data_IF_768423383195
#
_entry.id   IF_768423383195
#
_cell.length_a   1.000
_cell.length_b   1.000
_cell.length_c   1.000
_cell.angle_alpha   90.00
_cell.angle_beta   90.00
_cell.angle_gamma   90.00
#
_symmetry.space_group_name_H-M   'P 1'
#
loop_
_entity.id
_entity.type
_entity.pdbx_description
1 polymer ?
#
# COMPACT_ATOMS: atom_id res chain seq x y z
N UNK A 1 -7.34 -26.41 21.58
CA UNK A 1 -5.76 -25.74 21.15
C UNK A 1 -6.49 -24.34 20.10
N UNK A 2 -6.03 -23.19 20.84
CA UNK A 2 -5.98 -22.29 19.24
C UNK A 2 -5.70 -22.18 18.08
N UNK A 3 -5.73 -22.77 17.38
CA UNK A 3 -4.92 -22.74 15.97
C UNK A 3 -4.85 -21.82 15.41
N UNK A 4 -3.35 -21.12 15.67
CA UNK A 4 -2.27 -19.67 15.17
C UNK A 4 -2.48 -19.85 14.06
N UNK A 5 -3.08 -18.74 13.15
CA UNK A 5 -3.42 -18.67 11.78
C UNK A 5 -2.32 -17.64 10.86
N UNK A 6 -1.86 -16.84 12.23
CA UNK A 6 -1.57 -15.83 11.63
C UNK A 6 0.24 -15.38 12.02
N UNK A 7 0.99 -14.91 11.25
CA UNK A 7 2.15 -14.36 12.11
C UNK A 7 2.63 -13.06 11.81
N UNK A 8 3.16 -12.80 13.16
CA UNK A 8 3.30 -10.76 13.23
C UNK A 8 4.77 -10.85 13.40
N UNK A 9 5.66 -10.26 12.64
CA UNK A 9 6.67 -9.35 12.87
C UNK A 9 7.11 -8.00 13.17
N UNK A 10 7.04 -7.39 13.64
CA UNK A 10 7.62 -6.18 14.17
C UNK A 10 8.59 -5.55 13.80
N UNK A 11 9.15 -4.65 12.53
CA UNK A 11 10.60 -4.23 12.70
C UNK A 11 11.36 -4.49 14.06
N UNK A 12 12.47 -5.65 13.03
CA UNK A 12 13.39 -5.75 14.80
C UNK A 12 12.57 -6.09 16.18
N UNK A 13 11.82 -6.59 16.52
CA UNK A 13 10.93 -7.62 17.29
C UNK A 13 10.97 -8.95 16.87
N UNK A 14 10.83 -9.65 17.58
CA UNK A 14 10.86 -11.09 17.72
C UNK A 14 9.45 -11.48 16.69
N UNK A 15 8.99 -12.91 16.64
CA UNK A 15 7.96 -13.24 15.67
C UNK A 15 6.88 -13.36 16.86
N UNK A 16 5.67 -13.25 16.44
CA UNK A 16 4.01 -13.14 17.30
C UNK A 16 3.31 -14.36 16.69
N UNK A 17 2.82 -15.23 16.98
CA UNK A 17 1.91 -16.08 16.76
C UNK A 17 0.93 -15.97 17.02
N UNK A 18 0.86 -15.94 18.21
CA UNK A 18 -0.09 -16.06 19.47
C UNK A 18 -0.98 -14.84 20.13
N UNK A 19 -2.30 -14.83 19.38
CA UNK A 19 -3.04 -14.08 19.92
C UNK A 19 -3.13 -13.67 21.40
N UNK A 20 -2.83 -12.20 21.55
CA UNK A 20 -3.50 -12.09 22.75
C UNK A 20 -5.21 -11.81 23.67
N UNK A 21 -5.49 -11.48 22.56
CA UNK A 21 -6.94 -11.98 22.74
C UNK A 21 -8.04 -12.32 21.79
N UNK A 22 -9.15 -12.89 21.81
CA UNK A 22 -10.30 -13.73 20.94
C UNK A 22 -11.41 -13.72 21.13
N UNK A 23 -11.49 -12.28 21.12
CA UNK A 23 -13.18 -11.69 21.16
C UNK A 23 -13.96 -12.88 20.40
N UNK A 24 -14.03 -13.02 19.38
CA UNK A 24 -14.71 -13.78 18.27
C UNK A 24 -14.16 -14.79 17.54
N UNK A 25 -14.56 -15.48 17.13
CA UNK A 25 -13.94 -16.85 16.52
C UNK A 25 -13.38 -16.50 14.93
N UNK A 26 -13.33 -15.00 14.33
CA UNK A 26 -13.38 -14.40 13.25
C UNK A 26 -12.52 -13.24 13.63
N UNK A 27 -11.97 -12.86 14.79
CA UNK A 27 -11.40 -11.54 15.61
C UNK A 27 -10.12 -11.89 16.54
N UNK A 28 -9.16 -11.59 16.18
CA UNK A 28 -8.24 -11.54 16.64
C UNK A 28 -7.38 -10.51 17.25
N UNK A 29 -6.74 -10.30 18.60
CA UNK A 29 -6.03 -8.84 19.06
C UNK A 29 -4.24 -9.64 19.09
N UNK A 30 -3.79 -8.30 18.97
CA UNK A 30 -2.13 -8.91 19.14
C UNK A 30 -1.83 -7.67 19.80
N UNK A 31 -1.30 -7.42 20.75
CA UNK A 31 -0.66 -6.50 21.52
C UNK A 31 0.83 -6.31 21.33
N UNK A 32 1.42 -5.37 20.64
CA UNK A 32 2.84 -5.61 20.32
C UNK A 32 3.96 -4.86 21.37
N UNK A 33 4.70 -5.37 21.58
CA UNK A 33 5.93 -5.13 22.14
C UNK A 33 6.20 -3.69 22.24
N UNK A 34 6.45 -3.01 23.18
CA UNK A 34 7.01 -1.51 23.19
C UNK A 34 8.55 -1.39 23.68
N UNK A 35 9.05 -2.76 23.17
CA UNK A 35 10.65 -2.47 24.04
C UNK A 35 11.50 -1.57 23.02
N UNK A 36 10.68 -1.21 21.54
CA UNK A 36 11.98 -0.65 21.15
C UNK A 36 10.66 0.12 20.17
N UNK A 37 11.24 1.29 19.41
CA UNK A 37 10.75 1.66 18.42
C UNK A 37 10.96 1.16 17.21
N UNK A 38 9.30 0.83 16.43
CA UNK A 38 9.21 0.10 15.26
C UNK A 38 8.63 0.90 14.33
N UNK A 39 8.22 1.06 13.03
CA UNK A 39 7.71 1.63 12.09
C UNK A 39 6.95 1.05 10.83
N UNK A 40 7.69 -0.47 10.68
CA UNK A 40 7.02 -1.37 9.80
C UNK A 40 6.66 -2.71 10.63
N UNK A 41 5.48 -3.08 10.48
CA UNK A 41 5.05 -4.88 10.69
C UNK A 41 4.90 -5.51 9.23
N UNK A 42 5.25 -6.61 9.39
CA UNK A 42 5.20 -8.07 8.07
C UNK A 42 3.56 -8.33 9.20
N UNK A 43 3.10 -8.93 8.26
CA UNK A 43 1.70 -9.57 8.98
C UNK A 43 2.03 -11.05 7.80
N UNK A 44 1.81 -12.01 7.83
CA UNK A 44 1.75 -13.19 7.00
C UNK A 44 1.08 -14.35 7.26
N UNK A 45 0.49 -15.47 6.81
CA UNK A 45 -0.63 -16.59 7.39
C UNK A 45 0.45 -18.01 7.40
N UNK A 46 0.14 -18.19 8.30
CA UNK A 46 1.89 -19.33 8.93
C UNK A 46 1.47 -20.70 7.75
N UNK A 47 2.46 -21.04 7.56
CA UNK A 47 2.34 -22.66 6.85
C UNK A 47 1.58 -23.56 7.11
N UNK A 48 1.06 -23.90 6.33
CA UNK A 48 0.03 -25.35 5.86
C UNK A 48 -1.12 -24.48 6.58
N UNK A 49 -1.59 -23.43 7.05
CA UNK A 49 -3.14 -23.05 7.12
C UNK A 49 -3.64 -22.15 6.01
N UNK A 50 -4.68 -22.23 5.52
CA UNK A 50 -5.56 -21.64 4.58
C UNK A 50 -6.97 -21.18 5.63
N UNK A 51 -7.45 -19.76 4.87
CA UNK A 51 -8.71 -19.02 5.17
C UNK A 51 -9.68 -19.71 4.97
N UNK A 52 -10.42 -19.37 5.68
CA UNK A 52 -11.67 -20.32 5.12
C UNK A 52 -12.37 -19.72 3.87
N UNK A 53 -12.63 -20.37 3.02
CA UNK A 53 -13.12 -20.32 1.28
C UNK A 53 -14.01 -18.79 1.33
N UNK A 54 -13.43 -17.74 0.68
CA UNK A 54 -14.53 -17.34 0.02
C UNK A 54 -14.03 -15.57 1.11
N UNK A 55 -13.16 -16.26 1.85
CA UNK A 55 -12.61 -14.77 3.23
C UNK A 55 -11.21 -14.35 3.15
N UNK A 56 -11.15 -13.17 3.31
CA UNK A 56 -9.82 -12.53 3.47
C UNK A 56 -9.80 -11.96 4.65
N UNK A 57 -8.13 -11.65 5.22
CA UNK A 57 -8.50 -11.00 7.16
C UNK A 57 -8.02 -9.36 6.56
N UNK A 58 -8.98 -8.96 7.21
CA UNK A 58 -9.10 -7.39 6.98
C UNK A 58 -8.05 -6.88 8.86
N UNK A 59 -6.94 -6.12 8.23
CA UNK A 59 -6.33 -5.69 8.79
C UNK A 59 -5.86 -4.26 10.23
N UNK A 60 -6.05 -4.10 10.90
CA UNK A 60 -6.59 -3.04 11.84
C UNK A 60 -6.15 -2.46 12.92
N UNK A 61 -5.25 -1.36 13.12
CA UNK A 61 -4.82 -0.80 14.31
C UNK A 61 -5.34 0.58 15.23
N UNK A 62 -4.98 -0.02 16.38
CA UNK A 62 -5.09 1.24 17.45
C UNK A 62 -4.00 1.54 18.18
N UNK A 63 -3.82 2.20 18.94
CA UNK A 63 -2.99 2.14 20.44
C UNK A 63 -3.99 1.44 21.38
N UNK A 64 -2.76 0.92 22.13
CA UNK A 64 -3.29 0.82 23.81
C UNK A 64 -4.12 1.41 24.38
N UNK A 65 -3.52 3.01 24.09
CA UNK A 65 -4.75 3.72 25.37
C UNK A 65 -6.18 3.80 24.81
N UNK A 66 -5.89 4.07 23.55
CA UNK A 66 -7.74 4.44 22.79
C UNK A 66 -8.51 2.64 23.11
N UNK A 67 -7.45 1.64 23.02
CA UNK A 67 -8.42 0.49 23.17
C UNK A 67 -8.77 0.27 24.82
N UNK A 68 -8.11 0.88 26.06
CA UNK A 68 -8.34 0.75 27.13
C UNK A 68 -9.45 1.99 27.50
N UNK A 69 -9.09 3.37 27.08
CA UNK A 69 -10.24 4.34 26.81
C UNK A 69 -12.01 3.82 26.33
N UNK A 70 -11.54 3.12 25.39
CA UNK A 70 -13.05 2.53 24.83
C UNK A 70 -13.31 1.65 25.52
N UNK A 71 -12.60 0.75 26.40
CA UNK A 71 -13.04 -0.20 27.21
C UNK A 71 -13.89 0.64 28.36
N UNK A 72 -13.49 1.46 28.97
CA UNK A 72 -13.87 2.31 29.77
C UNK A 72 -15.73 3.10 29.29
N UNK A 73 -15.37 3.46 29.11
CA UNK A 73 -16.43 4.14 27.89
C UNK A 73 -17.57 3.31 27.16
N UNK A 74 -17.30 1.97 27.44
CA UNK A 74 -18.40 0.75 26.72
C UNK A 74 -18.34 1.08 25.64
N UNK A 75 -17.35 1.78 24.67
CA UNK A 75 -17.78 2.12 23.27
C UNK A 75 -16.73 1.07 22.49
N UNK A 76 -16.80 1.12 21.04
CA UNK A 76 -16.19 0.57 20.32
C UNK A 76 -14.38 1.20 20.16
N UNK A 77 -13.45 0.45 20.05
CA UNK A 77 -12.17 0.99 19.77
C UNK A 77 -12.31 1.83 18.79
N UNK A 78 -11.30 2.76 18.42
CA UNK A 78 -11.33 3.25 17.27
C UNK A 78 -10.15 3.06 16.59
N UNK A 79 -10.49 1.80 15.83
CA UNK A 79 -9.39 0.80 15.35
C UNK A 79 -9.33 1.45 13.94
N UNK A 80 -8.05 2.00 13.01
CA UNK A 80 -8.28 2.17 11.68
C UNK A 80 -7.88 1.13 10.88
N UNK A 81 -8.21 0.92 9.53
CA UNK A 81 -7.73 -0.37 8.72
C UNK A 81 -6.59 0.60 7.77
N UNK A 82 -6.03 -0.79 8.22
CA UNK A 82 -4.18 -1.21 7.43
C UNK A 82 -4.27 -1.46 5.89
N UNK A 83 -4.83 -2.76 5.61
CA UNK A 83 -5.20 -3.31 4.47
C UNK A 83 -5.65 -4.90 4.67
N UNK A 84 -5.09 -5.64 3.59
CA UNK A 84 -5.51 -7.03 3.94
C UNK A 84 -4.84 -8.50 3.63
N UNK A 85 -4.76 -9.19 3.94
CA UNK A 85 -4.50 -10.67 3.31
C UNK A 85 -5.14 -11.83 3.36
N UNK A 86 -5.19 -12.38 1.99
CA UNK A 86 -5.56 -13.35 1.36
C UNK A 86 -4.98 -14.28 0.63
N UNK A 87 -6.17 -15.04 -0.28
CA UNK A 87 -5.87 -15.58 -1.15
C UNK A 87 -5.22 -15.33 -2.57
N UNK A 88 -3.89 -15.63 -2.99
CA UNK A 88 -3.19 -15.18 -3.89
C UNK A 88 -2.22 -13.70 -3.13
N UNK A 89 -2.37 -13.25 -1.89
CA UNK A 89 -1.71 -12.75 -1.52
C UNK A 89 -1.85 -12.93 0.00
N UNK A 90 -0.81 -13.27 0.49
CA UNK A 90 -0.59 -14.36 1.77
C UNK A 90 0.05 -13.52 2.75
N UNK A 91 0.97 -12.36 2.41
CA UNK A 91 1.39 -11.77 3.26
C UNK A 91 1.45 -10.56 2.72
N UNK A 92 1.80 -9.30 3.67
CA UNK A 92 1.83 -7.63 3.29
C UNK A 92 2.64 -7.41 4.40
N UNK A 93 3.53 -6.01 4.18
CA UNK A 93 4.04 -5.10 5.22
C UNK A 93 3.20 -3.89 5.49
N UNK A 94 3.09 -3.60 6.49
CA UNK A 94 2.61 -2.43 6.80
C UNK A 94 3.09 -1.59 7.69
N UNK A 95 3.16 -0.25 7.61
CA UNK A 95 3.91 1.03 8.12
C UNK A 95 2.87 1.79 8.82
N UNK A 96 3.32 1.38 10.06
CA UNK A 96 2.55 2.07 11.57
C UNK A 96 3.14 2.74 12.55
N UNK A 97 4.43 3.17 12.47
CA UNK A 97 5.17 4.06 13.05
C UNK A 97 5.30 5.85 12.43
N UNK A 98 4.28 6.39 12.32
CA UNK A 98 4.10 7.66 11.33
C UNK A 98 2.75 8.45 11.23
N UNK A 99 2.02 8.00 11.86
CA UNK A 99 0.44 8.70 12.02
C UNK A 99 0.43 9.52 13.58
N UNK A 100 0.85 10.81 13.48
CA UNK A 100 0.84 11.40 14.64
C UNK A 100 1.89 11.20 15.57
N UNK A 101 1.91 12.26 16.23
CA UNK A 101 3.57 12.56 17.54
C UNK A 101 3.16 11.64 18.16
N UNK A 102 2.46 10.70 18.62
CA UNK A 102 2.12 9.65 19.99
C UNK A 102 2.69 8.43 19.27
N UNK A 103 2.63 8.26 18.10
CA UNK A 103 2.98 6.63 17.82
C UNK A 103 4.12 5.91 18.09
N UNK A 104 5.01 7.04 18.41
CA UNK A 104 6.62 6.16 18.32
C UNK A 104 6.97 5.55 19.59
N UNK A 105 6.09 5.83 20.74
CA UNK A 105 6.41 5.36 21.95
C UNK A 105 5.42 4.52 22.26
N UNK A 106 3.88 4.39 22.02
CA UNK A 106 3.19 3.37 22.91
C UNK A 106 2.92 2.30 22.27
N UNK A 107 2.28 1.45 23.18
CA UNK A 107 1.90 0.86 22.97
C UNK A 107 0.65 0.39 21.68
N UNK A 108 1.21 -0.71 20.68
CA UNK A 108 -0.03 -0.51 19.67
C UNK A 108 -0.88 -2.26 20.01
N UNK A 109 -2.12 -2.01 18.78
CA UNK A 109 -2.63 -3.48 19.50
C UNK A 109 -2.95 -3.61 17.81
N UNK A 110 -2.81 -4.48 17.25
CA UNK A 110 -3.61 -5.24 15.73
C UNK A 110 -4.47 -6.03 16.32
N UNK A 111 -5.83 -5.32 15.77
CA UNK A 111 -6.91 -6.12 15.01
C UNK A 111 -6.86 -6.89 13.90
N UNK A 112 -7.00 -8.42 14.05
CA UNK A 112 -7.30 -9.14 12.73
C UNK A 112 -8.56 -9.61 12.80
N UNK A 113 -9.85 -9.15 10.87
CA UNK A 113 -11.30 -9.93 11.08
C UNK A 113 -10.81 -10.53 10.21
N UNK A 114 -11.66 -12.18 10.06
CA UNK A 114 -11.61 -12.71 9.06
C UNK A 114 -13.42 -12.53 8.21
N UNK A 115 -13.45 -11.54 7.23
CA UNK A 115 -14.48 -10.86 6.88
C UNK A 115 -14.22 -11.34 4.87
N UNK A 116 -15.81 -11.67 4.65
CA UNK A 116 -15.60 -12.19 3.07
C UNK A 116 -14.88 -10.62 2.41
N UNK A 117 -14.65 -11.62 1.02
CA UNK A 117 -13.58 -10.60 0.11
C UNK A 117 -14.19 -9.79 -0.36
N UNK A 118 -15.16 -9.88 -0.84
CA UNK A 118 -15.87 -8.74 -1.54
C UNK A 118 -16.25 -7.34 -0.16
N UNK A 119 -16.10 -7.46 0.88
CA UNK A 119 -16.20 -6.10 1.86
C UNK A 119 -14.97 -5.98 2.08
N UNK A 120 -13.63 -6.91 1.67
CA UNK A 120 -12.21 -6.80 2.12
C UNK A 120 -11.67 -6.01 1.39
N UNK A 121 -12.33 -5.86 -0.38
CA UNK A 121 -11.91 -5.71 -1.30
C UNK A 121 -12.74 -3.55 -1.68
N UNK A 122 -14.02 -3.83 -0.98
CA UNK A 122 -14.60 -2.57 -1.17
C UNK A 122 -13.93 -1.52 0.23
N UNK A 123 -13.54 -2.12 1.26
CA UNK A 123 -12.43 -1.65 2.21
C UNK A 123 -11.32 -1.19 1.41
N UNK A 124 -10.63 -2.30 0.84
CA UNK A 124 -9.46 -1.53 -0.10
C UNK A 124 -9.28 -0.34 -0.98
N UNK A 125 -10.38 -0.48 -1.59
CA UNK A 125 -10.86 0.71 -2.17
C UNK A 125 -10.94 1.86 -2.31
N UNK A 126 -12.10 1.86 -0.80
CA UNK A 126 -12.04 3.00 -0.24
C UNK A 126 -10.80 3.62 0.62
N UNK A 127 -9.55 2.77 0.93
CA UNK A 127 -8.65 2.92 1.42
C UNK A 127 -7.48 3.66 0.29
N UNK A 128 -7.38 3.06 -0.85
CA UNK A 128 -6.82 3.34 -2.08
C UNK A 128 -7.67 4.67 -2.27
N UNK A 129 -8.95 4.94 -2.22
CA UNK A 129 -8.85 6.14 -2.74
C UNK A 129 -8.98 7.66 -1.59
N UNK A 130 -9.14 7.29 -0.52
CA UNK A 130 -8.60 8.10 0.90
C UNK A 130 -6.90 8.29 0.82
N UNK A 131 -6.19 7.10 -0.01
CA UNK A 131 -5.19 7.50 -0.40
C UNK A 131 -4.54 8.66 -1.53
N UNK A 132 -5.68 8.48 -2.54
CA UNK A 132 -5.44 9.35 -3.78
C UNK A 132 -5.53 10.85 -3.29
N UNK A 133 -6.23 11.18 -2.03
CA UNK A 133 -6.31 12.49 -1.64
C UNK A 133 -4.75 13.39 -0.66
N UNK A 134 -4.37 11.93 -0.33
CA UNK A 134 -3.39 12.37 0.36
C UNK A 134 -1.80 12.19 -0.05
N UNK A 135 -1.37 12.90 -0.76
CA UNK A 135 0.06 11.88 -1.36
C UNK A 135 1.35 11.91 -0.29
N UNK A 136 1.15 10.31 0.06
CA UNK A 136 2.20 9.63 0.59
C UNK A 136 2.04 8.11 0.77
N UNK A 137 2.35 7.67 -0.20
CA UNK A 137 3.11 6.49 -0.12
C UNK A 137 2.92 5.66 -1.49
N UNK A 138 3.89 5.06 -1.78
CA UNK A 138 4.56 4.62 -2.86
C UNK A 138 3.68 3.31 -3.58
N UNK A 139 2.43 3.47 -3.96
CA UNK A 139 2.29 1.92 -4.82
C UNK A 139 2.62 2.62 -6.43
N UNK A 140 3.93 1.05 -7.10
CA UNK A 140 4.08 1.32 -8.09
C UNK A 140 2.92 1.67 -9.18
N UNK A 141 3.08 2.48 -9.68
CA UNK A 141 2.10 3.24 -10.45
C UNK A 141 1.94 1.67 -11.69
N UNK A 142 0.74 1.28 -11.93
CA UNK A 142 0.55 0.35 -12.82
C UNK A 142 1.24 0.28 -13.72
N UNK A 143 1.44 -0.85 -14.63
CA UNK A 143 2.14 -0.30 -15.94
C UNK A 143 1.68 -0.35 -16.86
N UNK A 144 0.20 0.11 -16.47
CA UNK A 144 -0.62 0.83 -17.90
C UNK A 144 -0.57 2.38 -17.69
N UNK A 145 -0.71 2.48 -16.58
CA UNK A 145 0.08 4.40 -16.20
C UNK A 145 1.04 5.18 -16.63
N UNK A 146 2.37 3.71 -16.03
CA UNK A 146 3.47 4.06 -16.71
C UNK A 146 3.80 4.02 -18.09
N UNK A 147 2.98 3.32 -18.67
CA UNK A 147 2.74 3.35 -20.32
C UNK A 147 2.17 4.36 -21.15
N UNK A 148 1.07 4.97 -20.57
CA UNK A 148 0.56 5.87 -20.67
C UNK A 148 1.46 7.62 -21.07
N UNK A 149 1.63 7.45 -19.43
CA UNK A 149 2.90 8.43 -19.37
C UNK A 149 3.74 8.76 -19.99
N UNK A 150 4.77 7.67 -20.33
CA UNK A 150 5.86 7.56 -21.27
C UNK A 150 5.46 8.18 -22.46
N UNK A 151 4.50 7.45 -22.81
CA UNK A 151 3.57 7.71 -24.31
C UNK A 151 3.39 9.37 -24.45
N UNK A 152 2.85 10.00 -23.57
CA UNK A 152 2.46 11.33 -23.13
C UNK A 152 3.20 12.40 -23.08
N UNK A 153 4.21 11.90 -22.64
CA UNK A 153 5.38 12.74 -22.45
C UNK A 153 5.67 12.84 -23.93
N UNK A 154 5.93 11.32 -24.82
CA UNK A 154 7.03 11.48 -26.16
C UNK A 154 6.10 12.14 -27.07
N UNK A 155 4.49 11.56 -26.55
CA UNK A 155 3.93 12.86 -27.48
C UNK A 155 4.28 14.46 -27.34
N UNK A 156 3.83 15.24 -26.41
CA UNK A 156 4.58 16.36 -25.75
C UNK A 156 5.49 17.01 -26.10
N UNK A 157 6.63 15.96 -26.44
CA UNK A 157 8.35 16.43 -26.68
C UNK A 157 7.88 16.76 -28.38
N UNK A 158 7.30 15.41 -28.98
CA UNK A 158 7.15 15.63 -30.45
C UNK A 158 6.59 16.52 -31.44
N UNK A 159 5.24 16.83 -30.55
CA UNK A 159 4.22 18.22 -30.91
C UNK A 159 5.08 19.46 -31.14
N UNK A 160 6.49 19.33 -30.22
CA UNK A 160 7.13 20.93 -30.08
C UNK A 160 7.69 21.10 -31.82
N UNK A 161 8.32 19.84 -32.36
CA UNK A 161 8.72 19.36 -33.57
C UNK A 161 8.08 19.30 -34.70
N UNK A 162 6.19 19.54 -34.37
CA UNK A 162 5.69 19.06 -35.33
C UNK A 162 5.83 20.82 -36.91
N UNK A 163 5.52 21.59 -35.93
CA UNK A 163 5.98 22.84 -37.37
C UNK A 163 7.22 23.04 -37.73
N UNK A 164 8.55 22.29 -37.84
CA UNK A 164 9.24 22.64 -38.35
C UNK A 164 9.59 21.76 -39.87
N UNK A 165 8.54 20.83 -39.80
CA UNK A 165 7.98 19.88 -41.41
C UNK A 165 6.97 20.60 -42.08
N UNK A 166 7.79 21.23 -42.97
CA UNK A 166 6.23 22.39 -43.83
C UNK A 166 5.24 20.58 -44.43
N UNK A 167 4.19 21.37 -44.67
CA UNK A 167 3.29 20.21 -45.05
C UNK A 167 3.13 19.83 -46.16
N UNK A 168 3.96 18.93 -46.41
CA UNK A 168 3.94 18.39 -48.20
C UNK A 168 2.43 17.36 -47.92
N UNK A 169 1.49 17.54 -48.44
CA UNK A 169 0.44 16.70 -48.66
C UNK A 169 -0.50 16.52 -47.22
N UNK A 170 -0.51 17.71 -46.29
CA UNK A 170 -1.48 17.19 -45.34
C UNK A 170 -1.02 16.21 -44.40
N UNK A 171 -0.43 15.66 -43.94
CA UNK A 171 0.06 14.84 -43.54
C UNK A 171 1.61 15.49 -42.22
N UNK A 172 1.02 15.51 -41.07
CA UNK A 172 1.93 15.52 -39.92
C UNK A 172 2.99 14.68 -39.64
N UNK A 173 4.25 15.04 -40.24
CA UNK A 173 4.82 13.92 -40.37
C UNK A 173 6.03 14.50 -39.18
N UNK A 174 6.68 13.51 -38.38
CA UNK A 174 7.53 13.54 -37.28
C UNK A 174 9.05 13.08 -37.67
N UNK A 175 10.00 14.01 -37.72
CA UNK A 175 11.31 13.80 -38.31
C UNK A 175 11.43 12.43 -37.31
N UNK A 176 11.80 11.28 -37.84
CA UNK A 176 13.48 10.18 -37.03
C UNK A 176 14.37 10.66 -36.39
N UNK A 177 14.76 11.87 -37.12
CA UNK A 177 15.88 12.76 -35.91
C UNK A 177 14.99 13.56 -34.27
N UNK A 178 14.27 13.86 -34.64
CA UNK A 178 13.65 14.38 -33.57
C UNK A 178 13.06 13.03 -32.30
N UNK A 179 12.60 11.96 -32.79
CA UNK A 179 11.94 10.80 -32.40
C UNK A 179 13.20 10.18 -31.31
N UNK A 180 14.48 9.98 -31.98
CA UNK A 180 16.07 9.65 -31.38
C UNK A 180 17.11 10.87 -30.34
N UNK A 181 16.98 11.98 -30.69
CA UNK A 181 16.63 12.48 -29.47
C UNK A 181 16.02 12.60 -28.30
N UNK A 182 14.77 12.43 -28.46
CA UNK A 182 14.16 12.15 -27.38
C UNK A 182 14.19 10.99 -26.51
N UNK A 183 14.40 9.62 -27.61
CA UNK A 183 14.55 8.48 -27.10
C UNK A 183 16.24 8.51 -26.00
N UNK A 184 17.02 9.45 -26.82
CA UNK A 184 18.42 9.34 -25.96
C UNK A 184 18.18 10.26 -24.61
N UNK A 185 17.51 11.72 -24.57
CA UNK A 185 17.15 12.12 -23.64
C UNK A 185 16.10 11.46 -22.38
N UNK A 186 15.00 10.47 -22.86
CA UNK A 186 14.44 9.52 -22.11
C UNK A 186 15.14 8.59 -21.25
N UNK A 187 16.15 8.01 -22.25
CA UNK A 187 16.72 6.51 -21.72
C UNK A 187 17.95 7.39 -20.68
N UNK A 188 18.64 8.20 -21.23
CA UNK A 188 19.28 8.58 -20.15
C UNK A 188 18.69 9.12 -18.77
N UNK A 189 17.60 10.12 -18.66
CA UNK A 189 16.91 9.94 -17.50
C UNK A 189 16.41 9.15 -16.90
N UNK A 190 15.95 8.45 -17.29
CA UNK A 190 15.49 6.82 -16.75
C UNK A 190 16.41 5.72 -16.27
N UNK A 191 17.93 5.87 -16.92
CA UNK A 191 18.97 5.72 -15.90
C UNK A 191 19.40 6.05 -14.48
N UNK A 192 19.13 7.53 -14.52
CA UNK A 192 19.46 8.42 -13.79
C UNK A 192 18.52 8.55 -12.47
N UNK A 193 17.23 8.66 -12.68
CA UNK A 193 16.12 8.82 -11.87
C UNK A 193 15.06 8.23 -12.10
N UNK A 194 14.79 6.89 -11.93
CA UNK A 194 13.83 5.72 -12.23
C UNK A 194 12.65 6.48 -12.09
N UNK A 195 13.03 7.29 -10.62
CA UNK A 195 11.31 7.75 -10.05
C UNK A 195 10.87 8.99 -11.11
N UNK A 196 11.18 9.49 -12.30
CA UNK A 196 10.58 10.60 -12.67
C UNK A 196 9.69 10.04 -13.14
N UNK A 197 9.09 8.97 -13.91
CA UNK A 197 8.07 8.11 -14.59
C UNK A 197 6.71 8.23 -13.11
N UNK A 198 7.09 7.93 -12.20
CA UNK A 198 6.00 8.41 -10.89
C UNK A 198 5.69 9.45 -10.37
N UNK A 199 6.60 10.93 -10.91
CA UNK A 199 5.89 12.14 -10.67
C UNK A 199 4.92 12.49 -11.64
N UNK A 200 3.57 12.97 -11.09
CA UNK A 200 2.89 13.59 -12.14
C UNK A 200 3.61 15.21 -12.36
N UNK A 201 3.94 14.60 -13.91
CA UNK A 201 4.41 16.19 -15.03
C UNK A 201 3.14 16.75 -15.21
N UNK A 202 2.89 17.90 -14.54
CA UNK A 202 2.17 19.46 -14.65
C UNK A 202 3.00 19.15 -16.34
#
# INVERSE_FOLDING_TARGET
MSSSLFGLIPAGLPLITEPTSVPSPTSLLYALPSQRPFSHLVLFLLPGVALPAGTAAAIYIATAAQVAAATEQAAPPPFRFLGAIGPGKESAMFKVGGGGSEAQTSSLVIGLSIEPEDEVARKLQELAAAAGQTGASPSQPSTVVLAQRIIQNAFNFLTGFSGTTAVMGGVEVVPLKAFQEWWRKFENRVRNDPSFLERQSD
#
